data_IF_678537538801
#
_entry.id   IF_678537538801
#
_cell.length_a   1.000
_cell.length_b   1.000
_cell.length_c   1.000
_cell.angle_alpha   90.00
_cell.angle_beta   90.00
_cell.angle_gamma   90.00
#
_symmetry.space_group_name_H-M   'P 1'
#
loop_
_entity.id
_entity.type
_entity.pdbx_description
1 polymer ?
#
# COMPACT_ATOMS: atom_id res chain seq x y z
N UNK A 1 -1.96 -45.39 2.86
CA UNK A 1 -2.39 -45.53 4.38
C UNK A 1 -2.80 -44.43 4.76
N UNK A 2 -4.48 -44.13 4.38
CA UNK A 2 -5.72 -43.16 4.83
C UNK A 2 -5.42 -41.77 4.50
N UNK A 3 -6.60 -41.51 3.16
CA UNK A 3 -7.28 -40.13 3.11
C UNK A 3 -7.77 -40.02 4.13
N UNK A 4 -8.52 -38.93 4.13
CA UNK A 4 -9.42 -38.74 4.59
C UNK A 4 -10.12 -37.37 3.72
N UNK A 5 -11.50 -37.71 3.02
CA UNK A 5 -12.37 -36.78 2.53
C UNK A 5 -13.53 -36.70 3.20
N UNK A 6 -14.23 -35.31 3.41
CA UNK A 6 -15.85 -35.58 3.83
C UNK A 6 -16.26 -34.19 3.06
N UNK A 7 -16.92 -34.03 1.94
CA UNK A 7 -17.90 -34.08 1.81
C UNK A 7 -19.39 -32.82 2.24
N UNK A 8 -19.39 -31.60 2.16
CA UNK A 8 -20.73 -31.83 0.48
C UNK A 8 -21.69 -31.66 1.90
N UNK A 9 -22.37 -30.24 2.21
CA UNK A 9 -23.99 -30.39 2.07
C UNK A 9 -23.96 -28.79 1.50
N UNK A 10 -25.24 -29.27 0.25
CA UNK A 10 -25.77 -28.44 -0.65
C UNK A 10 -27.37 -28.13 -0.30
N UNK A 11 -27.87 -27.13 0.01
CA UNK A 11 -29.75 -26.98 -0.13
C UNK A 11 -29.69 -26.00 -0.97
N UNK A 12 -30.86 -26.06 -2.00
CA UNK A 12 -30.97 -25.21 -2.84
C UNK A 12 -32.16 -24.11 -2.74
N UNK A 13 -32.42 -23.55 -3.77
CA UNK A 13 -33.27 -22.34 -4.60
C UNK A 13 -34.43 -21.93 -3.83
N UNK A 14 -34.69 -20.60 -3.62
CA UNK A 14 -35.83 -20.01 -4.29
C UNK A 14 -35.81 -19.08 -4.98
N UNK A 15 -36.64 -18.37 -6.55
CA UNK A 15 -37.02 -17.62 -8.00
C UNK A 15 -37.61 -16.26 -6.60
N UNK A 16 -37.21 -15.06 -7.49
CA UNK A 16 -38.42 -13.98 -7.65
C UNK A 16 -37.78 -12.87 -8.39
N UNK A 17 -38.03 -13.05 -9.63
CA UNK A 17 -38.16 -12.25 -10.62
C UNK A 17 -38.94 -10.58 -10.36
N UNK A 18 -38.44 -9.28 -10.51
CA UNK A 18 -38.79 -8.29 -10.79
C UNK A 18 -38.08 -7.05 -11.62
N UNK A 19 -38.03 -6.89 -12.99
CA UNK A 19 -37.13 -6.11 -13.70
C UNK A 19 -37.15 -4.57 -12.92
N UNK A 20 -36.17 -4.22 -12.62
CA UNK A 20 -35.41 -2.62 -12.66
C UNK A 20 -34.81 -2.39 -14.04
N UNK A 21 -34.69 -1.61 -14.67
CA UNK A 21 -33.58 -1.36 -15.67
C UNK A 21 -32.29 -0.61 -15.12
N UNK A 22 -31.23 -0.67 -15.19
CA UNK A 22 -29.97 -0.51 -14.70
C UNK A 22 -29.53 0.97 -14.87
N UNK A 23 -29.42 1.78 -13.87
CA UNK A 23 -28.61 3.31 -14.14
C UNK A 23 -27.04 3.32 -14.08
N UNK A 24 -26.12 3.73 -15.10
CA UNK A 24 -25.13 2.94 -15.53
C UNK A 24 -23.99 3.02 -13.88
N UNK A 25 -23.34 1.81 -14.18
CA UNK A 25 -23.14 1.16 -13.34
C UNK A 25 -21.29 1.70 -13.39
N UNK A 26 -20.92 1.90 -12.08
CA UNK A 26 -19.41 2.32 -11.87
C UNK A 26 -19.25 0.51 -11.56
N UNK A 27 -17.47 0.70 -11.66
CA UNK A 27 -17.03 -0.70 -11.42
C UNK A 27 -17.37 -1.44 -10.08
N UNK A 28 -18.41 -2.90 -10.52
CA UNK A 28 -18.42 -3.80 -9.86
C UNK A 28 -17.38 -4.24 -9.38
N UNK A 29 -17.07 -3.98 -7.77
CA UNK A 29 -16.45 -5.16 -7.41
C UNK A 29 -16.99 -6.25 -6.94
N UNK A 30 -17.14 -7.64 -7.47
CA UNK A 30 -17.73 -8.83 -6.96
C UNK A 30 -18.04 -8.87 -5.87
N UNK A 31 -18.95 -10.11 -5.38
CA UNK A 31 -19.15 -10.36 -4.03
C UNK A 31 -17.94 -10.59 -3.13
N UNK A 32 -17.78 -10.06 -1.86
CA UNK A 32 -16.42 -10.53 -1.46
C UNK A 32 -17.02 -11.05 -0.38
N UNK A 33 -16.17 -12.35 0.02
CA UNK A 33 -16.81 -14.10 0.77
C UNK A 33 -17.12 -13.09 1.78
N UNK A 34 -18.02 -13.37 2.82
CA UNK A 34 -18.24 -13.15 4.11
C UNK A 34 -16.84 -13.28 5.53
N UNK A 35 -16.55 -12.61 5.78
CA UNK A 35 -15.28 -13.23 7.13
C UNK A 35 -16.06 -12.97 7.62
N UNK A 36 -15.61 -14.38 8.35
CA UNK A 36 -16.02 -13.90 10.20
C UNK A 36 -15.17 -12.88 10.60
N UNK A 37 -16.44 -12.45 11.89
CA UNK A 37 -16.28 -11.52 12.50
C UNK A 37 -14.82 -11.54 12.81
N UNK A 38 -13.80 -10.66 12.30
CA UNK A 38 -11.93 -10.35 12.48
C UNK A 38 -11.44 -9.31 12.54
N UNK A 39 -10.50 -9.45 13.14
CA UNK A 39 -9.71 -8.39 13.74
C UNK A 39 -8.60 -8.01 12.95
N UNK A 40 -8.42 -6.98 11.95
CA UNK A 40 -7.11 -7.25 11.25
C UNK A 40 -6.36 -6.38 11.62
N UNK A 41 -5.25 -6.65 12.10
CA UNK A 41 -3.94 -5.69 13.02
C UNK A 41 -3.00 -5.52 11.53
N UNK A 42 -3.13 -4.09 11.71
CA UNK A 42 -2.41 -3.11 11.03
C UNK A 42 -1.13 -1.88 11.69
N UNK A 43 -0.03 -2.42 11.61
CA UNK A 43 1.01 -1.64 12.04
C UNK A 43 1.80 -1.08 10.93
N UNK A 44 1.60 0.99 11.36
CA UNK A 44 1.96 1.62 10.61
C UNK A 44 3.31 2.74 10.92
N UNK A 45 3.65 3.18 10.23
CA UNK A 45 4.97 4.30 10.72
C UNK A 45 4.44 5.47 10.79
N UNK A 46 4.07 6.27 12.06
CA UNK A 46 3.52 7.41 12.26
C UNK A 46 3.91 8.71 11.28
N UNK A 47 3.04 8.94 10.77
CA UNK A 47 3.47 10.00 9.53
C UNK A 47 2.87 11.65 9.93
N UNK A 48 2.79 11.73 11.29
CA UNK A 48 1.95 13.06 11.90
C UNK A 48 0.19 13.36 11.12
N UNK A 49 -0.09 14.05 11.40
CA UNK A 49 -2.02 13.93 11.68
C UNK A 49 -2.80 14.48 10.36
N UNK A 50 -2.40 14.77 9.44
CA UNK A 50 -3.11 14.89 7.76
C UNK A 50 -2.96 13.24 7.26
N UNK A 51 -1.81 13.13 7.52
CA UNK A 51 -1.74 10.90 6.90
C UNK A 51 -2.82 10.72 7.86
N UNK A 52 -2.36 10.62 8.78
CA UNK A 52 -3.27 9.81 10.03
C UNK A 52 -4.61 9.86 9.73
N UNK A 53 -4.82 11.39 9.50
CA UNK A 53 -6.75 11.41 9.63
C UNK A 53 -7.17 10.54 8.04
N UNK A 54 -6.80 10.64 6.83
CA UNK A 54 -6.05 10.09 5.79
C UNK A 54 -6.66 8.58 5.67
N UNK A 55 -5.55 7.98 6.48
CA UNK A 55 -6.04 6.33 6.83
C UNK A 55 -6.87 5.98 7.61
N UNK A 56 -7.34 6.70 8.54
CA UNK A 56 -8.72 6.75 9.61
C UNK A 56 -9.63 6.85 8.99
N UNK A 57 -9.97 7.78 7.29
CA UNK A 57 -10.94 7.69 6.83
C UNK A 57 -10.99 6.29 5.83
N UNK A 58 -9.99 6.06 5.17
CA UNK A 58 -9.95 4.61 4.65
C UNK A 58 -9.90 3.66 5.54
N UNK A 59 -9.53 2.93 6.89
CA UNK A 59 -10.34 2.29 7.22
C UNK A 59 -11.62 2.60 7.73
N UNK A 60 -12.62 3.62 7.74
CA UNK A 60 -13.60 3.58 8.02
C UNK A 60 -14.43 3.45 6.73
N UNK A 61 -14.08 4.04 5.58
CA UNK A 61 -14.80 3.33 4.12
C UNK A 61 -14.88 1.69 4.56
N UNK A 62 -13.58 0.81 4.70
CA UNK A 62 -13.11 -0.04 4.60
C UNK A 62 -14.35 -0.71 5.19
N UNK A 63 -14.28 -1.00 6.44
CA UNK A 63 -15.15 -0.93 7.55
C UNK A 63 -16.76 -1.14 7.09
N UNK A 64 -16.65 0.11 6.36
CA UNK A 64 -18.25 0.09 5.79
C UNK A 64 -18.67 -0.91 5.02
N UNK A 65 -17.73 -1.03 4.13
CA UNK A 65 -17.78 -1.95 3.46
C UNK A 65 -17.79 -3.37 3.43
N UNK A 66 -17.26 -3.26 4.50
CA UNK A 66 -16.95 -5.12 4.93
C UNK A 66 -17.04 -5.14 6.20
N UNK A 67 -18.66 -5.43 6.11
CA UNK A 67 -19.54 -5.45 7.57
C UNK A 67 -19.03 -6.91 8.41
N UNK A 68 -18.49 -6.57 9.89
CA UNK A 68 -17.66 -8.08 10.55
C UNK A 68 -16.28 -7.63 10.53
N UNK A 69 -15.39 -7.15 9.57
CA UNK A 69 -14.08 -6.59 9.88
C UNK A 69 -14.03 -5.46 10.38
N UNK A 70 -12.68 -5.93 11.65
CA UNK A 70 -12.31 -4.53 12.34
C UNK A 70 -11.22 -3.92 11.96
N UNK A 71 -10.28 -3.04 11.39
CA UNK A 71 -9.05 -2.14 11.49
C UNK A 71 -8.72 -2.40 12.81
N UNK A 72 -7.38 -2.58 13.28
CA UNK A 72 -6.89 -1.94 14.48
C UNK A 72 -5.51 -1.85 14.21
N UNK A 73 -5.71 -0.18 14.04
CA UNK A 73 -4.27 0.46 13.68
C UNK A 73 -3.38 0.46 15.13
N UNK A 74 -2.23 0.45 14.95
CA UNK A 74 -1.26 0.51 15.86
C UNK A 74 0.11 1.40 14.88
N UNK A 75 0.32 2.63 15.32
CA UNK A 75 0.91 4.00 14.66
C UNK A 75 2.18 4.05 15.64
N UNK A 76 3.25 3.37 15.09
CA UNK A 76 4.96 3.88 15.99
C UNK A 76 6.00 4.65 15.36
N UNK A 77 6.58 5.63 16.12
CA UNK A 77 7.86 5.94 15.71
C UNK A 77 8.77 4.61 14.63
N UNK A 78 9.11 5.65 13.27
CA UNK A 78 10.20 5.25 12.29
C UNK A 78 11.04 4.29 13.08
N UNK A 79 11.84 4.80 13.99
CA UNK A 79 13.01 4.10 14.24
C UNK A 79 12.83 2.99 15.16
N UNK A 80 11.74 2.57 15.76
CA UNK A 80 11.38 1.26 16.07
C UNK A 80 10.86 0.37 15.16
N UNK A 81 10.12 0.53 14.34
CA UNK A 81 8.94 0.48 13.75
C UNK A 81 9.72 -1.15 12.92
N UNK A 82 11.37 -1.00 12.43
CA UNK A 82 11.64 -2.04 11.44
C UNK A 82 11.79 -3.47 12.44
N UNK A 83 12.12 -3.17 14.12
CA UNK A 83 12.83 -4.29 14.94
C UNK A 83 11.67 -4.79 15.57
N UNK A 84 10.00 -3.63 15.83
CA UNK A 84 8.90 -4.16 15.58
C UNK A 84 8.43 -5.31 14.87
N UNK A 85 8.65 -4.81 12.91
CA UNK A 85 8.31 -5.91 12.40
C UNK A 85 8.94 -6.95 12.28
N UNK A 86 10.54 -7.18 12.33
CA UNK A 86 11.19 -8.40 12.63
C UNK A 86 10.73 -9.28 13.58
N UNK A 87 10.53 -8.86 14.88
CA UNK A 87 10.26 -9.18 16.25
C UNK A 87 9.07 -10.42 15.73
N UNK A 88 7.78 -9.55 14.88
CA UNK A 88 6.52 -9.74 14.88
C UNK A 88 6.64 -11.23 13.40
N UNK A 89 7.12 -11.13 13.15
CA UNK A 89 7.60 -12.36 11.82
C UNK A 89 8.11 -12.98 12.23
N UNK A 90 9.58 -12.92 13.32
CA UNK A 90 9.88 -14.02 13.86
C UNK A 90 8.75 -14.98 14.43
N UNK A 91 7.69 -14.02 15.10
CA UNK A 91 7.27 -14.98 16.41
C UNK A 91 5.82 -15.53 16.09
N UNK A 92 5.93 -15.37 14.68
CA UNK A 92 4.41 -15.75 13.91
C UNK A 92 3.13 -14.89 14.91
N UNK A 93 3.37 -13.83 15.19
CA UNK A 93 2.43 -13.51 15.99
C UNK A 93 2.05 -12.10 15.83
N UNK A 94 0.62 -11.34 15.58
CA UNK A 94 0.01 -10.25 16.12
C UNK A 94 0.04 -8.91 14.72
N UNK A 95 0.42 -9.54 13.81
CA UNK A 95 0.62 -8.00 12.50
C UNK A 95 0.17 -8.82 11.35
N UNK A 96 -1.07 -8.09 10.77
CA UNK A 96 -1.33 -8.92 9.24
C UNK A 96 -1.12 -7.79 8.20
N UNK A 97 -1.36 -6.61 8.29
CA UNK A 97 -1.05 -5.68 7.44
C UNK A 97 0.45 -4.94 8.06
N UNK A 98 1.50 -4.53 7.37
CA UNK A 98 2.37 -3.40 8.03
C UNK A 98 3.09 -2.67 6.54
N UNK A 99 2.92 -1.21 7.15
CA UNK A 99 3.83 -0.64 5.87
C UNK A 99 5.28 -1.70 5.34
N UNK A 100 5.72 -1.29 4.16
CA UNK A 100 6.73 -1.75 3.56
C UNK A 100 7.18 -0.83 2.57
N UNK A 101 9.18 -0.69 3.58
CA UNK A 101 9.86 0.51 2.96
C UNK A 101 10.36 -0.33 1.77
N UNK A 102 10.21 0.49 0.44
CA UNK A 102 10.65 -0.13 -0.94
C UNK A 102 11.94 -0.86 -1.02
N UNK A 103 12.88 -0.61 -0.47
CA UNK A 103 14.23 -1.29 -0.20
C UNK A 103 14.22 -2.12 -0.04
N UNK A 104 12.96 -2.83 0.97
CA UNK A 104 12.98 -4.07 2.03
C UNK A 104 12.24 -5.05 1.27
N UNK A 105 11.33 -4.64 -0.11
CA UNK A 105 10.61 -5.35 -0.77
C UNK A 105 10.77 -6.90 -1.07
N UNK A 106 12.50 -6.81 -1.86
CA UNK A 106 12.61 -8.07 -2.06
C UNK A 106 13.38 -8.99 -1.11
N UNK A 107 14.36 -8.26 -0.26
CA UNK A 107 14.33 -9.02 1.35
C UNK A 107 13.06 -9.72 1.96
N UNK A 108 11.76 -9.17 2.13
CA UNK A 108 10.88 -9.85 2.68
C UNK A 108 10.95 -10.45 1.56
N UNK A 109 10.32 -10.95 0.30
CA UNK A 109 10.18 -11.70 -0.70
C UNK A 109 10.83 -12.84 -0.59
N UNK A 110 12.41 -12.39 -0.41
CA UNK A 110 13.69 -13.65 -0.37
C UNK A 110 13.15 -14.82 1.01
N UNK A 111 12.68 -13.86 2.16
CA UNK A 111 11.99 -14.55 3.50
C UNK A 111 10.82 -15.47 2.76
N UNK A 112 9.95 -14.72 1.71
CA UNK A 112 8.66 -15.66 1.70
C UNK A 112 7.91 -15.09 2.90
N UNK A 113 7.91 -13.48 3.50
CA UNK A 113 7.47 -13.18 4.87
C UNK A 113 6.49 -12.38 4.25
N UNK A 114 5.52 -12.24 2.92
CA UNK A 114 5.00 -11.29 2.45
C UNK A 114 3.97 -12.68 1.61
N UNK A 115 2.66 -11.85 1.46
CA UNK A 115 1.70 -12.98 0.47
C UNK A 115 1.48 -12.07 -0.65
N UNK A 116 1.58 -13.27 -1.77
CA UNK A 116 1.82 -12.83 -2.57
C UNK A 116 0.14 -12.22 -3.42
N UNK A 117 0.03 -10.78 -3.94
CA UNK A 117 -1.15 -9.85 -3.87
C UNK A 117 -1.54 -10.33 -5.46
N UNK A 118 -0.95 -10.92 -6.58
CA UNK A 118 -1.04 -10.68 -7.82
C UNK A 118 -2.87 -11.60 -7.88
N UNK A 119 -3.20 -12.04 -7.11
CA UNK A 119 -4.61 -12.84 -7.42
C UNK A 119 -5.86 -11.95 -6.45
N UNK A 120 -5.54 -10.79 -6.23
CA UNK A 120 -6.52 -10.12 -5.71
C UNK A 120 -6.56 -8.47 -6.24
N UNK A 121 -5.71 -8.82 -7.37
CA UNK A 121 -5.46 -6.96 -8.36
C UNK A 121 -5.94 -7.54 -9.53
N UNK A 122 -7.25 -7.55 -10.15
CA UNK A 122 -7.77 -6.93 -11.04
C UNK A 122 -6.21 -6.72 -12.12
N UNK A 123 -6.42 -6.89 -14.07
CA UNK A 123 -5.27 -6.22 -14.62
C UNK A 123 -6.04 -4.66 -14.64
N UNK A 124 -7.15 -4.59 -14.61
CA UNK A 124 -7.50 -2.73 -14.51
C UNK A 124 -7.16 -1.92 -13.24
N UNK A 125 -7.11 -2.69 -12.16
CA UNK A 125 -6.54 -2.14 -10.95
C UNK A 125 -4.98 -1.82 -10.53
N UNK A 126 -4.29 -3.07 -11.39
CA UNK A 126 -3.10 -3.07 -11.34
C UNK A 126 -2.62 -1.71 -12.95
N UNK A 127 -3.69 -1.31 -13.02
CA UNK A 127 -3.24 -0.06 -13.99
C UNK A 127 -3.06 1.29 -13.28
N UNK A 128 -3.74 1.13 -11.93
CA UNK A 128 -3.82 2.66 -11.31
C UNK A 128 -2.41 2.71 -10.68
N UNK A 129 -1.74 1.89 -10.66
CA UNK A 129 -0.03 1.99 -10.05
C UNK A 129 0.48 2.31 -11.76
N UNK A 130 1.81 2.97 -11.14
CA UNK A 130 3.09 3.39 -12.23
C UNK A 130 3.27 2.46 -12.27
N UNK A 131 4.13 1.88 -13.55
CA UNK A 131 5.11 0.64 -14.17
C UNK A 131 6.00 0.81 -12.68
N UNK A 132 6.59 1.62 -12.49
CA UNK A 132 7.53 1.66 -11.38
C UNK A 132 7.62 1.24 -10.11
N UNK A 133 6.06 1.42 -9.65
CA UNK A 133 5.33 1.46 -8.80
C UNK A 133 5.55 -0.45 -8.79
N UNK A 134 4.43 -0.78 -9.55
CA UNK A 134 4.73 -2.22 -9.98
C UNK A 134 5.66 -2.57 -9.87
N UNK A 135 7.35 -2.51 -10.61
CA UNK A 135 8.23 -2.74 -10.20
C UNK A 135 9.11 -3.09 -8.76
N UNK A 136 8.73 -2.11 -8.05
CA UNK A 136 9.31 -2.06 -6.86
C UNK A 136 8.15 -2.91 -5.72
N UNK A 137 7.19 -3.04 -5.97
CA UNK A 137 6.26 -3.96 -5.34
C UNK A 137 6.08 -5.30 -5.79
N UNK A 138 6.76 -5.74 -6.26
CA UNK A 138 7.40 -7.35 -6.86
C UNK A 138 8.51 -7.68 -6.93
N UNK A 139 8.73 -8.41 -6.50
CA UNK A 139 9.81 -10.04 -6.41
C UNK A 139 9.70 -10.98 -7.19
N UNK A 140 10.63 -11.22 -8.41
CA UNK A 140 10.61 -12.44 -9.00
C UNK A 140 9.34 -12.50 -9.19
N UNK A 141 8.97 -11.23 -10.33
CA UNK A 141 7.65 -10.68 -10.86
C UNK A 141 6.19 -11.11 -10.28
N UNK A 142 6.03 -11.12 -9.21
CA UNK A 142 4.81 -11.20 -8.39
C UNK A 142 5.09 -10.27 -7.48
N UNK A 143 3.92 -9.71 -7.37
CA UNK A 143 3.24 -8.32 -6.76
C UNK A 143 3.22 -9.12 -5.24
N UNK A 144 4.11 -8.34 -4.34
CA UNK A 144 4.36 -8.55 -2.82
C UNK A 144 3.64 -7.93 -2.03
N UNK A 145 3.73 -6.34 -2.41
CA UNK A 145 3.31 -5.21 -1.29
C UNK A 145 2.57 -4.48 -2.48
N UNK A 146 1.68 -3.88 -1.69
CA UNK A 146 0.67 -2.94 -2.69
C UNK A 146 1.38 -1.16 -2.57
N UNK A 147 1.89 -0.80 -3.66
CA UNK A 147 1.97 0.40 -3.46
C UNK A 147 1.11 1.16 -2.69
N UNK A 148 1.53 2.55 -2.02
CA UNK A 148 0.41 3.56 -1.23
C UNK A 148 1.32 5.05 -1.91
N UNK A 149 2.15 5.48 -2.48
CA UNK A 149 2.46 6.47 -2.92
C UNK A 149 4.41 5.89 -3.31
N UNK A 150 4.95 7.48 -4.06
CA UNK A 150 6.03 7.51 -4.42
C UNK A 150 7.00 8.61 -3.95
N UNK A 151 7.77 8.73 -2.83
CA UNK A 151 9.04 9.81 -2.90
C UNK A 151 10.12 10.00 -3.84
N UNK A 152 10.42 11.12 -3.87
CA UNK A 152 11.38 11.77 -4.45
C UNK A 152 12.52 12.33 -4.17
N UNK A 153 13.44 12.36 -4.02
CA UNK A 153 14.55 13.03 -3.73
C UNK A 153 14.61 14.58 -4.60
N UNK A 154 14.52 15.54 -3.95
CA UNK A 154 14.26 16.62 -4.59
C UNK A 154 15.52 17.94 -3.85
N UNK A 155 16.30 18.74 -4.65
CA UNK A 155 16.90 19.87 -4.31
C UNK A 155 16.18 21.38 -3.72
N UNK A 156 16.13 21.28 -2.41
CA UNK A 156 15.63 22.70 -1.65
C UNK A 156 16.46 23.46 -1.60
N UNK A 157 16.91 24.71 -1.84
CA UNK A 157 17.14 26.15 -1.91
C UNK A 157 16.11 27.03 -1.02
N UNK A 158 17.10 27.93 -0.46
CA UNK A 158 16.93 29.51 0.47
C UNK A 158 16.88 30.23 -1.21
N UNK A 159 15.27 30.66 -1.51
CA UNK A 159 15.43 31.91 -2.54
C UNK A 159 16.03 33.54 -2.45
N UNK A 160 16.05 33.51 -1.01
CA UNK A 160 16.42 34.86 -0.33
C UNK A 160 17.98 35.52 -0.63
N UNK A 161 18.41 33.36 -0.49
CA UNK A 161 20.00 33.64 -0.08
C UNK A 161 20.73 33.64 -1.90
N UNK A 162 20.32 32.80 -2.42
CA UNK A 162 20.17 33.00 -4.21
C UNK A 162 20.20 34.56 -4.40
N UNK A 163 19.21 35.32 -4.01
CA UNK A 163 19.19 36.78 -4.75
C UNK A 163 20.06 37.22 -4.11
N UNK A 164 20.59 37.29 -2.66
CA UNK A 164 21.36 38.43 -2.18
C UNK A 164 23.42 37.72 -2.74
N UNK A 165 22.60 36.91 -3.32
CA UNK A 165 24.59 35.84 -3.52
C UNK A 165 24.13 36.93 -5.41
N UNK A 166 23.12 36.87 -6.03
CA UNK A 166 23.14 37.36 -7.19
C UNK A 166 23.30 36.10 -8.42
N UNK A 167 22.94 34.77 -7.52
CA UNK A 167 22.99 33.56 -8.31
C UNK A 167 21.60 33.65 -8.64
N UNK A 168 21.10 32.33 -9.96
CA UNK A 168 19.69 32.60 -10.84
C UNK A 168 19.72 31.29 -10.29
N UNK A 169 18.26 30.95 -9.95
CA UNK A 169 17.35 30.40 -9.24
C UNK A 169 17.81 28.96 -10.64
N UNK A 170 18.23 27.37 -10.36
CA UNK A 170 17.96 26.46 -11.37
C UNK A 170 16.06 26.30 -11.92
N UNK A 171 16.02 26.24 -12.98
CA UNK A 171 14.99 26.22 -13.86
C UNK A 171 14.72 24.31 -12.98
N UNK A 172 13.11 24.50 -13.95
CA UNK A 172 12.37 23.29 -13.83
C UNK A 172 13.10 22.55 -15.32
N UNK A 173 13.27 23.17 -16.43
CA UNK A 173 13.60 22.64 -17.45
C UNK A 173 14.77 21.58 -17.26
N UNK A 174 15.18 20.76 -17.68
CA UNK A 174 16.37 19.71 -17.65
C UNK A 174 17.83 20.40 -18.42
N UNK A 175 17.56 21.32 -19.24
CA UNK A 175 18.64 22.25 -19.72
C UNK A 175 19.15 23.50 -18.95
N UNK A 176 18.09 23.81 -17.70
CA UNK A 176 18.41 24.79 -16.73
C UNK A 176 18.51 24.48 -15.53
N UNK A 177 18.96 22.52 -15.24
CA UNK A 177 18.96 22.66 -14.13
C UNK A 177 20.54 22.91 -13.62
N UNK A 178 21.19 22.69 -12.33
CA UNK A 178 22.51 23.02 -12.10
C UNK A 178 23.40 21.49 -12.37
N UNK A 179 24.36 21.53 -12.87
CA UNK A 179 25.40 20.69 -12.33
C UNK A 179 25.51 20.19 -11.13
N UNK A 180 26.53 19.04 -10.91
CA UNK A 180 26.83 19.02 -9.42
C UNK A 180 28.21 20.15 -9.35
N UNK A 181 29.10 20.38 -10.37
CA UNK A 181 30.11 20.98 -10.35
C UNK A 181 29.78 22.26 -9.70
N UNK A 182 28.71 22.51 -10.26
CA UNK A 182 27.95 24.53 -10.30
C UNK A 182 27.28 24.03 -8.68
N UNK A 183 27.23 22.95 -8.54
CA UNK A 183 26.52 22.93 -6.67
C UNK A 183 26.87 23.12 -5.98
N UNK A 184 28.58 22.24 -6.08
CA UNK A 184 29.81 23.06 -5.46
C UNK A 184 30.50 23.68 -5.24
N UNK A 185 30.25 24.85 -6.33
CA UNK A 185 30.88 26.55 -6.58
C UNK A 185 30.39 27.16 -5.40
N UNK A 186 28.84 26.78 -5.86
CA UNK A 186 27.84 27.27 -4.67
C UNK A 186 27.56 26.90 -3.39
N UNK A 187 28.06 26.27 -2.91
CA UNK A 187 27.89 26.39 -1.70
C UNK A 187 29.24 26.51 -0.79
#
# INVERSE_FOLDING_TARGET
MSRRTALIVTLALALLASGFLPAPSGPSFGPAPALAATDLHFLSVARGEPRRQAVLAAIADFEKAHPGVKVVLSEIPFDQFFQKVAIALSSGSGIDVFDVDSPLVASYGYQEALLPLDKYYTKENAQDFTKVEREIAAYQGKMISAPMGSTSVDLFYNVDLFKAAGVRPPGTNPEDRLTWDQVVELA
#
